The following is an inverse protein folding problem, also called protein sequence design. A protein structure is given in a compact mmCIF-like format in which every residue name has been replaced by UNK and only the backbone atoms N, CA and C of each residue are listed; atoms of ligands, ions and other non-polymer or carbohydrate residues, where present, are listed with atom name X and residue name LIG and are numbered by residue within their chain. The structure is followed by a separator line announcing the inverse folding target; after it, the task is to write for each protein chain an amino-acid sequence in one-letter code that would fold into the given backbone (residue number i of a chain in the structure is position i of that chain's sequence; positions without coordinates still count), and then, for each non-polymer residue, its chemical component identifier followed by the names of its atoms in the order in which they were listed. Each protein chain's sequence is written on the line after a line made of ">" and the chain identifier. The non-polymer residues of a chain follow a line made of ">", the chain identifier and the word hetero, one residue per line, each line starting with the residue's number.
data_IF_056023125708
#
_entry.id   IF_056023125708
#
_cell.length_a   1.000
_cell.length_b   1.000
_cell.length_c   1.000
_cell.angle_alpha   90.00
_cell.angle_beta   90.00
_cell.angle_gamma   90.00
#
_symmetry.space_group_name_H-M   'P 1'
#
loop_
_entity.id
_entity.type
_entity.pdbx_description
1 polymer ?
#
# COMPACT_ATOMS: atom_id res chain seq x y z
N UNK A 1 26.17 -4.80 -8.37
CA UNK A 1 24.75 -4.60 -9.37
C UNK A 1 23.38 -5.03 -9.20
N UNK A 2 23.36 -6.17 -9.75
CA UNK A 2 21.98 -7.40 -9.67
C UNK A 2 21.63 -7.71 -8.64
N UNK A 3 22.55 -7.49 -7.06
CA UNK A 3 21.23 -8.38 -5.68
C UNK A 3 21.30 -6.81 -5.02
N UNK A 4 21.65 -6.33 -5.52
CA UNK A 4 21.13 -4.53 -5.24
C UNK A 4 19.56 -4.21 -5.79
N UNK A 5 19.61 -4.35 -7.00
CA UNK A 5 18.82 -4.15 -7.86
C UNK A 5 16.85 -4.84 -7.55
N UNK A 6 17.83 -6.45 -7.08
CA UNK A 6 16.68 -6.96 -6.95
C UNK A 6 15.91 -6.76 -5.76
N UNK A 7 16.81 -6.82 -4.53
CA UNK A 7 16.49 -6.64 -3.07
C UNK A 7 15.60 -5.24 -3.06
N UNK A 8 15.87 -4.21 -3.84
CA UNK A 8 14.92 -2.77 -4.35
C UNK A 8 13.91 -3.18 -5.29
N UNK A 9 13.33 -4.11 -5.70
CA UNK A 9 12.35 -4.36 -6.34
C UNK A 9 11.33 -5.42 -5.39
N UNK A 10 12.41 -6.28 -4.40
CA UNK A 10 11.44 -6.76 -3.43
C UNK A 10 11.14 -6.04 -2.51
N UNK A 11 11.62 -4.85 -2.04
CA UNK A 11 10.94 -4.03 -0.85
C UNK A 11 10.02 -2.83 -1.82
N UNK A 12 10.06 -2.42 -2.85
CA UNK A 12 8.96 -1.76 -3.65
C UNK A 12 7.96 -3.33 -3.79
N UNK A 13 8.32 -4.53 -4.15
CA UNK A 13 6.64 -5.58 -4.19
C UNK A 13 5.94 -5.77 -3.01
N UNK A 14 7.18 -5.93 -1.76
CA UNK A 14 6.32 -5.79 -0.34
C UNK A 14 5.46 -4.34 0.16
N UNK A 15 5.78 -3.27 0.12
CA UNK A 15 5.74 -1.84 0.14
C UNK A 15 4.42 -1.91 -0.57
N UNK A 16 4.02 -2.04 -2.02
CA UNK A 16 3.25 -2.45 -2.58
C UNK A 16 1.74 -3.36 -2.30
N UNK A 17 2.32 -4.12 -1.58
CA UNK A 17 1.11 -5.23 -0.87
C UNK A 17 0.57 -4.91 -0.34
N UNK A 18 0.58 -3.61 1.08
CA UNK A 18 0.14 -2.84 1.46
C UNK A 18 -1.21 -2.75 1.51
N UNK A 19 -2.36 -2.95 2.12
CA UNK A 19 -3.65 -2.91 1.45
C UNK A 19 -3.90 -1.31 2.36
N UNK A 20 -4.31 -0.11 1.08
CA UNK A 20 -5.12 0.49 2.04
C UNK A 20 -6.62 0.73 1.52
N UNK A 21 -7.08 0.95 2.39
CA UNK A 21 -8.94 1.21 2.31
C UNK A 21 -9.51 2.44 2.48
N UNK A 22 -10.12 3.17 2.15
CA UNK A 22 -10.65 4.62 2.62
C UNK A 22 -11.97 4.52 2.56
N UNK A 23 -12.85 5.07 3.90
CA UNK A 23 -13.98 5.14 4.03
C UNK A 23 -14.51 6.24 4.60
N UNK A 24 -15.75 6.84 3.89
CA UNK A 24 -16.88 7.35 5.35
C UNK A 24 -16.97 7.44 6.36
N UNK A 25 -17.16 8.56 6.95
CA UNK A 25 -17.61 8.76 8.76
C UNK A 25 -18.83 7.93 8.88
N UNK A 26 -19.40 7.21 9.67
CA UNK A 26 -20.26 6.32 10.10
C UNK A 26 -21.09 5.00 8.85
N UNK A 27 -19.82 5.00 8.65
CA UNK A 27 -19.91 3.50 7.46
C UNK A 27 -19.86 2.48 8.63
N UNK A 28 -19.58 1.34 8.03
CA UNK A 28 -19.16 -0.05 8.86
C UNK A 28 -17.98 -0.23 7.45
N UNK A 29 -17.21 -1.27 8.22
CA UNK A 29 -15.98 -1.40 7.41
C UNK A 29 -15.39 -2.98 8.04
N UNK A 30 -15.27 -3.62 6.76
CA UNK A 30 -14.61 -5.05 7.24
C UNK A 30 -13.21 -4.69 6.87
N UNK A 31 -12.33 -4.95 8.03
CA UNK A 31 -10.27 -5.06 7.26
C UNK A 31 -10.73 -6.40 6.85
N UNK A 32 -10.30 -7.32 5.97
CA UNK A 32 -9.64 -8.22 5.24
C UNK A 32 -8.72 -9.03 6.19
N UNK A 33 -8.83 -9.93 6.56
CA UNK A 33 -7.76 -11.10 6.97
C UNK A 33 -7.62 -12.23 5.45
N UNK A 34 -6.43 -12.77 5.20
CA UNK A 34 -6.08 -13.47 3.53
C UNK A 34 -6.21 -14.66 4.31
N UNK A 35 -7.11 -15.34 5.12
CA UNK A 35 -7.13 -16.51 5.58
C UNK A 35 -7.81 -17.53 4.42
N UNK A 36 -7.04 -18.64 3.99
CA UNK A 36 -7.62 -19.14 2.91
C UNK A 36 -8.54 -20.28 3.41
N UNK A 37 -9.62 -20.30 2.95
CA UNK A 37 -11.15 -21.19 3.02
C UNK A 37 -10.64 -22.50 3.10
N UNK A 38 -9.49 -23.22 2.71
CA UNK A 38 -8.48 -24.73 2.71
C UNK A 38 -7.83 -24.53 3.94
N UNK A 39 -7.55 -23.46 4.40
CA UNK A 39 -6.51 -23.00 5.53
C UNK A 39 -7.40 -23.22 6.46
N UNK A 40 -7.98 -24.40 6.84
CA UNK A 40 -8.58 -24.65 8.12
C UNK A 40 -7.96 -24.49 9.16
N UNK A 41 -6.69 -25.06 9.39
CA UNK A 41 -5.56 -25.10 10.12
C UNK A 41 -4.78 -24.11 10.87
N UNK A 42 -5.67 -23.08 10.85
CA UNK A 42 -4.53 -21.86 11.67
C UNK A 42 -4.88 -22.30 13.53
N UNK A 43 -3.63 -21.98 13.98
CA UNK A 43 -3.97 -22.21 15.52
C UNK A 43 -5.47 -21.26 16.10
N UNK A 44 -4.81 -19.96 15.72
CA UNK A 44 -5.64 -18.73 16.52
C UNK A 44 -5.20 -17.36 15.08
N UNK A 45 -6.06 -16.71 15.12
CA UNK A 45 -6.15 -15.25 14.09
C UNK A 45 -6.36 -13.96 15.18
N UNK A 46 -5.16 -13.33 15.15
CA UNK A 46 -5.54 -12.15 16.35
C UNK A 46 -5.24 -10.81 15.33
N UNK A 47 -6.43 -9.78 16.06
CA UNK A 47 -6.32 -8.40 15.14
C UNK A 47 -5.17 -7.60 16.29
N UNK A 48 -4.78 -6.41 15.75
CA UNK A 48 -4.04 -5.11 16.57
C UNK A 48 -4.04 -4.35 15.77
N UNK A 49 -4.16 -2.64 15.99
CA UNK A 49 -3.96 -1.55 15.70
C UNK A 49 -2.58 -1.46 16.08
N UNK A 50 -1.43 -1.23 15.01
CA UNK A 50 -0.11 -0.54 15.36
C UNK A 50 -0.35 0.84 15.07
N UNK A 51 0.55 0.81 16.15
CA UNK A 51 0.94 2.63 16.31
C UNK A 51 2.83 2.75 16.75
N UNK A 52 3.35 3.08 15.43
CA UNK A 52 4.87 3.21 15.72
C UNK A 52 5.10 2.18 15.93
N UNK A 53 4.75 0.79 15.89
CA UNK A 53 5.56 -0.32 15.19
C UNK A 53 4.72 -1.41 16.61
N UNK A 54 4.37 -0.55 17.71
CA UNK A 54 3.59 -0.91 18.59
C UNK A 54 2.48 -1.53 17.95
N UNK A 55 2.75 -3.58 18.52
CA UNK A 55 1.10 -3.68 18.44
C UNK A 55 -0.05 -3.39 19.59
N UNK A 56 -1.19 -2.96 19.58
CA UNK A 56 -2.19 -2.82 20.50
C UNK A 56 -3.21 -4.45 20.20
N UNK A 57 -3.79 -5.29 21.30
CA UNK A 57 -4.69 -5.95 21.29
C UNK A 57 -5.94 -5.40 20.72
N UNK A 58 -6.79 -6.17 19.78
CA UNK A 58 -7.80 -5.77 19.84
C UNK A 58 -9.33 -6.72 19.73
N UNK A 59 -8.42 -7.94 19.18
CA UNK A 59 -9.37 -8.66 19.25
C UNK A 59 -8.82 -10.54 18.79
N UNK A 60 -8.71 -11.46 19.36
CA UNK A 60 -8.14 -12.77 18.92
C UNK A 60 -8.93 -13.78 18.99
N UNK A 61 -9.36 -14.99 18.32
CA UNK A 61 -10.29 -15.83 18.04
C UNK A 61 -9.39 -17.17 18.02
N UNK A 62 -8.95 -17.89 18.76
CA UNK A 62 -8.87 -19.41 18.76
C UNK A 62 -9.28 -20.44 18.17
N UNK A 63 -8.86 -21.64 16.69
CA UNK A 63 -9.66 -22.28 16.40
C UNK A 63 -10.98 -23.15 17.03
N UNK A 64 -12.19 -22.68 16.69
CA UNK A 64 -13.15 -23.23 17.66
C UNK A 64 -13.95 -23.05 18.99
N UNK A 65 -13.19 -21.40 18.93
CA UNK A 65 -13.03 -20.89 20.24
C UNK A 65 -13.94 -19.38 20.24
N UNK A 66 -14.55 -19.25 21.42
CA UNK A 66 -15.03 -17.90 21.19
C UNK A 66 -14.24 -17.08 21.44
N UNK A 67 -14.43 -15.79 20.65
CA UNK A 67 -13.15 -14.36 20.81
C UNK A 67 -13.05 -13.78 22.61
N UNK A 68 -11.66 -13.77 21.98
CA UNK A 68 -10.98 -12.81 23.42
C UNK A 68 -11.07 -11.14 22.77
N UNK A 69 -11.37 -10.43 23.64
CA UNK A 69 -11.34 -9.22 23.44
C UNK A 69 -10.19 -8.19 24.29
N UNK A 70 -9.21 -7.67 23.79
CA UNK A 70 -8.60 -7.04 24.74
C UNK A 70 -8.87 -5.53 24.99
N UNK A 71 -8.57 -4.81 25.51
CA UNK A 71 -8.97 -3.31 26.32
C UNK A 71 -8.94 -2.01 24.58
N UNK A 72 -9.68 -2.34 23.90
CA UNK A 72 -9.43 -1.76 22.93
C UNK A 72 -11.08 -0.81 23.15
N UNK A 73 -10.42 0.38 23.00
CA UNK A 73 -11.69 1.68 23.47
C UNK A 73 -13.34 1.57 22.50
N UNK A 74 -12.88 0.46 21.70
CA UNK A 74 -14.68 0.81 20.61
C UNK A 74 -14.85 -1.15 20.57
N UNK A 75 -15.79 -0.98 20.32
CA UNK A 75 -16.18 -2.17 19.92
C UNK A 75 -16.09 -3.08 18.62
N UNK A 76 -15.66 -3.90 19.00
CA UNK A 76 -15.54 -4.84 17.73
C UNK A 76 -15.96 -6.27 17.38
N UNK A 77 -16.21 -6.76 16.07
CA UNK A 77 -16.28 -8.47 16.34
C UNK A 77 -15.44 -9.00 15.06
N UNK A 78 -15.42 -10.20 15.33
CA UNK A 78 -14.90 -10.71 13.84
C UNK A 78 -16.40 -11.03 13.10
N UNK A 79 -16.23 -10.54 11.88
CA UNK A 79 -16.49 -10.96 10.47
C UNK A 79 -16.72 -12.43 9.82
N UNK A 80 -17.08 -12.49 8.09
CA UNK A 80 -16.52 -13.47 7.55
C UNK A 80 -15.11 -13.66 7.20
N UNK A 81 -14.79 -14.97 7.52
CA UNK A 81 -13.28 -15.42 6.74
C UNK A 81 -12.20 -14.71 7.94
N UNK A 82 -12.26 -14.30 9.31
CA UNK A 82 -11.88 -13.53 10.14
C UNK A 82 -11.33 -12.67 10.25
N UNK A 83 -12.40 -11.90 9.59
CA UNK A 83 -11.94 -10.45 9.61
C UNK A 83 -12.53 -9.60 10.05
N UNK A 84 -11.51 -8.50 10.77
CA UNK A 84 -11.96 -7.12 11.53
C UNK A 84 -13.32 -6.11 11.02
N UNK A 85 -14.50 -6.41 12.27
CA UNK A 85 -15.42 -5.40 11.54
C UNK A 85 -15.70 -4.69 12.46
N UNK A 86 -15.59 -3.39 11.87
CA UNK A 86 -15.43 -1.69 12.86
C UNK A 86 -16.97 -1.28 12.24
N UNK A 87 -17.99 -1.39 13.26
CA UNK A 87 -18.86 -0.27 12.78
C UNK A 87 -19.12 1.38 12.98
N UNK A 88 -19.83 1.88 12.73
CA UNK A 88 -20.26 3.62 12.50
C UNK A 88 -19.08 3.77 12.67
N UNK A 89 -17.57 3.94 12.02
CA UNK A 89 -16.50 4.05 11.93
C UNK A 89 -16.19 5.71 12.15
N UNK A 90 -15.51 6.41 12.65
CA UNK A 90 -15.10 7.13 12.72
C UNK A 90 -13.42 8.04 12.77
N UNK A 91 -12.94 9.55 11.87
CA UNK A 91 -11.92 9.49 11.76
C UNK A 91 -10.75 9.08 13.12
N UNK A 92 -11.22 9.07 14.47
CA UNK A 92 -10.51 8.40 15.03
C UNK A 92 -9.77 6.65 14.68
N UNK A 93 -10.47 6.14 14.01
CA UNK A 93 -10.37 4.42 13.99
C UNK A 93 -9.70 4.60 13.19
N UNK A 94 -9.12 5.90 11.86
CA UNK A 94 -8.01 5.29 10.92
C UNK A 94 -6.52 5.17 11.62
N UNK A 95 -5.77 4.33 10.90
CA UNK A 95 -4.80 4.01 11.16
C UNK A 95 -4.14 2.74 10.66
N UNK A 96 -3.12 2.25 11.28
CA UNK A 96 -2.78 0.71 10.88
C UNK A 96 -3.36 -0.41 11.30
N UNK A 97 -3.73 -1.06 10.79
CA UNK A 97 -3.75 -2.48 11.50
C UNK A 97 -3.31 -4.02 10.88
N UNK A 98 -3.44 -4.98 11.75
CA UNK A 98 -2.29 -5.71 11.41
C UNK A 98 -3.02 -7.22 12.02
N UNK A 99 -3.59 -8.07 11.20
CA UNK A 99 -4.18 -9.60 11.19
C UNK A 99 -2.56 -10.51 11.16
N UNK A 100 -2.93 -11.13 12.43
CA UNK A 100 -1.68 -12.34 12.70
C UNK A 100 -2.52 -13.43 12.81
N UNK A 101 -2.43 -14.44 11.98
CA UNK A 101 -2.50 -16.03 11.52
C UNK A 101 -1.66 -16.33 12.55
N UNK A 102 -1.71 -17.45 13.20
CA UNK A 102 -0.83 -18.38 13.93
C UNK A 102 -1.10 -19.71 13.54
N UNK A 103 -0.51 -20.33 12.67
CA UNK A 103 -0.36 -21.23 11.91
C UNK A 103 0.14 -22.44 13.60
N UNK A 104 -0.35 -23.48 12.93
CA UNK A 104 -0.16 -24.99 13.66
C UNK A 104 1.00 -25.59 13.50
N UNK A 105 1.62 -26.13 14.63
CA UNK A 105 3.21 -26.32 14.91
C UNK A 105 3.36 -27.08 13.60
N UNK A 106 4.42 -26.29 13.35
CA UNK A 106 5.39 -26.82 12.04
C UNK A 106 5.36 -26.07 10.98
N UNK A 107 3.76 -24.82 10.73
CA UNK A 107 3.83 -24.31 10.50
C UNK A 107 3.99 -22.70 10.47
N UNK A 108 4.16 -21.63 9.64
CA UNK A 108 4.58 -20.24 9.47
C UNK A 108 3.62 -19.91 9.68
N UNK A 109 3.95 -18.40 10.78
CA UNK A 109 2.66 -17.60 11.40
C UNK A 109 2.23 -16.74 10.03
N UNK A 110 1.62 -16.10 9.39
CA UNK A 110 1.16 -15.41 8.22
C UNK A 110 0.78 -13.78 8.83
N UNK A 111 1.03 -12.99 8.41
CA UNK A 111 0.55 -11.53 9.06
C UNK A 111 0.58 -10.56 8.00
N UNK A 112 -0.57 -9.75 8.11
CA UNK A 112 -1.73 -8.98 6.75
C UNK A 112 -1.70 -7.95 7.77
N UNK A 113 -1.29 -6.32 6.69
CA UNK A 113 -1.44 -5.13 7.20
C UNK A 113 -2.33 -4.70 6.06
N UNK A 114 -3.21 -4.16 6.96
CA UNK A 114 -4.43 -3.06 5.86
C UNK A 114 -3.99 -1.69 6.96
N UNK A 115 -4.00 -0.73 6.35
CA UNK A 115 -4.19 0.67 6.37
C UNK A 115 -5.40 1.35 6.19
N UNK A 116 -6.18 1.82 6.99
CA UNK A 116 -7.68 2.36 6.98
C UNK A 116 -7.36 3.88 7.02
N UNK A 117 -8.04 4.47 6.16
CA UNK A 117 -8.28 6.24 6.23
C UNK A 117 -9.72 6.21 6.29
N UNK A 118 -10.16 7.14 7.32
CA UNK A 118 -12.00 7.31 7.91
C UNK A 118 -11.98 8.91 7.29
N UNK A 119 -12.53 9.52 6.16
CA UNK A 119 -12.98 10.60 6.10
C UNK A 119 -14.00 11.48 7.11
N UNK A 120 -13.39 12.93 7.05
CA UNK A 120 -14.40 13.55 8.26
C UNK A 120 -15.62 13.27 8.40
N UNK A 121 -16.48 13.44 9.01
CA UNK A 121 -17.77 13.59 8.84
C UNK A 121 -18.40 14.82 8.70
N UNK A 122 -18.65 14.77 7.76
CA UNK A 122 -19.62 16.31 7.10
C UNK A 122 -20.72 16.50 7.98
N UNK A 123 -20.88 17.75 8.57
CA UNK A 123 -21.92 17.82 9.23
C UNK A 123 -22.70 18.39 8.22
N UNK A 124 -23.47 17.57 8.40
CA UNK A 124 -25.32 17.66 7.97
C UNK A 124 -26.01 19.51 8.00
N UNK A 125 -25.41 20.51 7.50
CA UNK A 125 -26.13 21.43 7.73
C UNK A 125 -27.59 21.23 7.47
N UNK A 126 -28.47 21.42 8.37
CA UNK A 126 -29.68 21.71 7.97
C UNK A 126 -29.90 22.57 6.69
N UNK A 127 -30.63 21.89 5.88
CA UNK A 127 -31.02 22.73 4.81
C UNK A 127 -32.52 23.85 4.58
N UNK A 128 -31.48 25.05 5.33
CA UNK A 128 -32.18 26.27 5.63
C UNK A 128 -32.86 26.34 4.07
N UNK A 129 -34.38 25.72 4.02
CA UNK A 129 -35.18 26.57 2.72
C UNK A 129 -35.00 27.99 2.30
N UNK A 130 -33.82 28.80 1.34
CA UNK A 130 -33.67 29.85 1.32
C UNK A 130 -35.21 30.43 0.45
N UNK A 131 -35.90 30.67 0.50
CA UNK A 131 -36.85 31.28 -0.21
C UNK A 131 -36.54 32.17 -1.10
N UNK A 132 -36.15 31.97 -1.97
CA UNK A 132 -35.58 33.22 -3.36
C UNK A 132 -37.01 33.90 -3.60
N UNK A 133 -36.61 35.09 -3.40
CA UNK A 133 -37.15 36.33 -3.73
C UNK A 133 -36.35 36.99 -4.70
N UNK A 134 -36.68 36.84 -5.78
CA UNK A 134 -35.86 37.56 -7.04
C UNK A 134 -35.17 38.87 -6.73
N UNK A 135 -33.95 38.99 -7.18
CA UNK A 135 -33.52 40.18 -7.32
C UNK A 135 -32.27 40.01 -7.96
N UNK A 136 -31.70 40.20 -9.21
CA UNK A 136 -30.35 40.35 -9.58
C UNK A 136 -29.69 39.56 -9.77
N UNK A 137 -28.67 39.64 -11.04
CA UNK A 137 -27.45 39.06 -10.89
C UNK A 137 -26.23 39.57 -10.51
N UNK A 138 -25.76 38.99 -9.51
CA UNK A 138 -24.36 38.77 -9.02
C UNK A 138 -23.87 37.55 -9.04
N UNK A 139 -23.02 37.18 -9.44
CA UNK A 139 -22.26 35.62 -9.16
C UNK A 139 -21.71 35.48 -8.01
N UNK A 140 -22.04 33.92 -7.24
CA UNK A 140 -21.66 33.40 -6.22
C UNK A 140 -20.10 32.96 -7.01
N UNK A 141 -18.77 33.68 -6.64
CA UNK A 141 -17.79 32.91 -7.05
C UNK A 141 -17.47 31.79 -6.13
N UNK A 142 -17.48 30.51 -6.66
CA UNK A 142 -17.11 29.36 -5.31
C UNK A 142 -15.19 29.48 -5.60
N UNK A 143 -15.14 28.98 -4.72
CA UNK A 143 -13.47 29.29 -4.45
C UNK A 143 -13.37 27.72 -5.07
N UNK A 144 -12.59 27.63 -6.52
CA UNK A 144 -12.03 26.52 -7.36
C UNK A 144 -11.23 25.92 -5.86
N UNK A 145 -11.02 24.74 -5.50
CA UNK A 145 -10.23 24.03 -5.18
C UNK A 145 -8.68 23.65 -6.33
N UNK A 146 -7.34 23.98 -6.01
CA UNK A 146 -6.68 23.69 -6.90
C UNK A 146 -6.60 22.32 -6.47
N UNK A 147 -7.13 21.14 -7.16
CA UNK A 147 -6.70 20.41 -7.48
C UNK A 147 -4.99 19.89 -8.45
N UNK A 148 -4.55 20.62 -8.12
CA UNK A 148 -2.74 20.70 -8.54
C UNK A 148 -2.35 18.79 -8.28
N UNK A 149 -2.99 17.72 -8.64
CA UNK A 149 -2.82 16.42 -8.52
C UNK A 149 -1.31 16.70 -9.53
N UNK A 150 0.14 17.39 -9.21
CA UNK A 150 1.00 16.83 -10.24
C UNK A 150 1.49 15.52 -10.04
N UNK A 151 0.64 14.83 -11.24
CA UNK A 151 1.67 14.02 -11.78
C UNK A 151 3.10 13.64 -11.91
N UNK A 152 3.80 13.35 -11.00
CA UNK A 152 5.08 13.72 -11.43
C UNK A 152 5.43 13.55 -13.27
N UNK A 153 6.23 14.17 -14.01
CA UNK A 153 5.79 14.89 -15.04
C UNK A 153 6.44 13.36 -15.84
N UNK A 154 5.13 12.51 -16.39
CA UNK A 154 5.96 11.22 -17.24
C UNK A 154 7.07 11.65 -17.98
N UNK A 155 7.31 12.91 -18.57
CA UNK A 155 8.04 13.16 -19.23
C UNK A 155 9.99 13.05 -18.93
N UNK A 156 9.96 13.45 -17.42
CA UNK A 156 11.66 12.96 -16.38
C UNK A 156 11.60 11.78 -16.32
N UNK A 157 10.62 11.26 -16.60
CA UNK A 157 10.67 9.33 -16.28
C UNK A 157 11.08 8.85 -17.84
N UNK A 158 10.69 9.06 -18.76
CA UNK A 158 10.72 8.67 -19.91
C UNK A 158 12.38 9.40 -20.13
N UNK A 159 12.52 10.96 -20.34
CA UNK A 159 13.92 11.25 -20.67
C UNK A 159 14.70 10.50 -19.25
N UNK A 160 14.52 9.74 -18.45
CA UNK A 160 15.69 8.91 -17.32
C UNK A 160 15.98 7.29 -18.12
N UNK A 161 15.41 6.81 -18.74
CA UNK A 161 14.69 5.71 -18.89
C UNK A 161 15.88 6.05 -20.68
N UNK A 162 15.03 7.09 -21.29
CA UNK A 162 16.00 7.16 -22.53
C UNK A 162 17.74 7.59 -22.66
N UNK A 163 18.20 7.78 -21.25
CA UNK A 163 19.49 8.58 -21.03
C UNK A 163 20.07 7.12 -20.76
N UNK A 164 19.77 5.84 -19.58
CA UNK A 164 20.24 4.94 -19.49
C UNK A 164 20.30 4.16 -20.57
N UNK A 165 19.71 3.59 -21.58
CA UNK A 165 19.40 2.94 -22.64
C UNK A 165 20.65 3.43 -23.19
N UNK A 166 20.69 4.52 -23.60
CA UNK A 166 21.77 5.44 -24.68
C UNK A 166 23.16 5.18 -24.11
N UNK A 167 23.61 5.51 -22.72
CA UNK A 167 24.54 4.73 -21.94
C UNK A 167 24.89 3.40 -21.84
N UNK A 168 24.35 2.33 -22.13
CA UNK A 168 24.19 1.19 -22.48
C UNK A 168 24.65 0.55 -23.42
N UNK A 169 24.30 1.49 -25.03
CA UNK A 169 24.55 1.20 -26.34
C UNK A 169 25.92 2.24 -26.20
N UNK A 170 25.99 3.27 -25.78
CA UNK A 170 27.78 3.97 -25.56
C UNK A 170 28.66 2.71 -25.53
N UNK A 171 28.53 2.41 -23.65
CA UNK A 171 29.56 0.88 -23.59
C UNK A 171 29.95 0.00 -23.69
N UNK A 172 28.31 -0.40 -24.78
CA UNK A 172 28.63 -1.57 -25.40
C UNK A 172 29.28 -1.37 -26.90
N UNK A 173 29.14 -0.25 -27.54
CA UNK A 173 30.18 -0.37 -28.27
C UNK A 173 31.95 0.37 -28.06
N UNK A 174 31.91 1.15 -27.22
CA UNK A 174 33.14 1.05 -26.67
C UNK A 174 33.97 -0.38 -26.32
N UNK A 175 32.83 -1.26 -25.71
CA UNK A 175 33.64 -2.82 -25.40
C UNK A 175 34.52 -3.47 -26.73
N UNK A 176 33.13 -3.58 -28.13
CA UNK A 176 33.56 -3.96 -29.00
C UNK A 176 34.51 -3.32 -29.83
N UNK A 177 34.83 -1.99 -29.31
CA UNK A 177 35.78 -1.54 -30.42
C UNK A 177 37.38 -1.91 -29.87
N UNK A 178 37.26 -1.69 -28.08
CA UNK A 178 38.51 -2.10 -27.57
C UNK A 178 38.85 -4.04 -27.88
N UNK A 179 37.84 -4.67 -27.97
CA UNK A 179 38.44 -5.86 -28.07
C UNK A 179 38.48 -6.07 -29.81
N UNK A 180 38.05 -5.54 -30.69
CA UNK A 180 38.50 -5.49 -31.82
C UNK A 180 39.86 -4.55 -32.36
N UNK A 181 40.31 -4.01 -31.34
CA UNK A 181 41.57 -3.24 -31.28
C UNK A 181 42.83 -3.85 -30.45
N UNK A 182 41.97 -4.69 -29.72
CA UNK A 182 42.81 -5.86 -28.97
C UNK A 182 43.32 -7.04 -29.92
N UNK A 183 42.14 -7.19 -30.89
CA UNK A 183 42.42 -9.20 -31.84
C UNK A 183 43.44 -8.08 -32.82
N UNK A 184 43.06 -6.98 -33.54
CA UNK A 184 43.79 -6.40 -34.18
C UNK A 184 45.18 -6.35 -34.12
N UNK A 185 45.43 -6.11 -32.94
CA UNK A 185 46.98 -5.78 -32.21
C UNK A 185 47.60 -7.51 -31.98
N UNK A 186 46.95 -8.46 -31.60
CA UNK A 186 47.42 -9.81 -31.90
C UNK A 186 47.18 -10.09 -32.63
N UNK A 187 46.66 -10.01 -34.06
CA UNK A 187 47.24 -10.32 -34.74
C UNK A 187 48.05 -10.10 -35.64
N UNK A 188 48.92 -8.42 -35.43
CA UNK A 188 49.68 -7.74 -35.74
C UNK A 188 50.78 -8.72 -35.13
N UNK A 189 50.96 -8.90 -34.07
CA UNK A 189 51.85 -9.33 -33.36
C UNK A 189 52.18 -10.67 -33.95
N UNK A 190 51.36 -11.53 -34.54
CA UNK A 190 51.53 -13.01 -34.94
C UNK A 190 52.30 -12.58 -36.54
N UNK A 191 52.11 -11.97 -36.72
CA UNK A 191 52.80 -11.76 -38.15
C UNK A 191 53.65 -10.98 -38.10
N UNK A 192 54.73 -10.72 -37.13
CA UNK A 192 55.82 -10.23 -36.85
C UNK A 192 56.75 -10.96 -35.80
N UNK A 193 56.14 -12.04 -35.72
CA UNK A 193 57.44 -12.87 -35.40
C UNK A 193 57.41 -14.32 -36.06
#
# INVERSE_FOLDING_TARGET
>A
MCKLTLVIKLLLLHYASQSKIERSCNEDVSLECPVSEKDSTFLSVAWYKVNNGNKHGIIRRSNGEEPVYYNFSREVTFGEKQNLLLRKVSPADSGDYECTISANVGGQNRNHKVSLIVNECVPTAPLTTLNYLNTTMTTPTSPPCPTQLVDLPVTWSIAGYAAVALAKIVLSLIVIWVIRLRSSRQRYNKWHN
#
